data_IF_793216221034
#
_entry.id   IF_793216221034
#
_cell.length_a   1.000
_cell.length_b   1.000
_cell.length_c   1.000
_cell.angle_alpha   90.00
_cell.angle_beta   90.00
_cell.angle_gamma   90.00
#
_symmetry.space_group_name_H-M   'P 1'
#
loop_
_entity.id
_entity.type
_entity.pdbx_description
1 polymer ?
#
# COMPACT_ATOMS: atom_id res chain seq x y z
N UNK A 1 21.41 10.46 10.52
CA UNK A 1 21.55 9.81 9.26
C UNK A 1 20.22 9.28 8.67
N UNK A 2 19.57 9.84 7.62
CA UNK A 2 17.95 9.39 7.67
C UNK A 2 18.09 8.41 6.62
N UNK A 3 17.77 7.14 6.61
CA UNK A 3 17.90 6.32 6.10
C UNK A 3 16.63 5.88 4.98
N UNK A 4 16.99 6.51 3.46
CA UNK A 4 15.88 6.09 2.83
C UNK A 4 15.87 4.68 2.45
N UNK A 5 14.39 4.34 2.34
CA UNK A 5 14.19 3.19 1.78
C UNK A 5 13.62 2.94 0.15
N UNK A 6 13.46 4.24 -0.17
CA UNK A 6 12.72 4.49 -1.51
C UNK A 6 14.22 4.59 -2.65
N UNK A 7 13.79 3.81 -3.81
CA UNK A 7 14.48 3.72 -4.87
C UNK A 7 14.00 4.25 -6.22
N UNK A 8 14.40 5.25 -6.72
CA UNK A 8 13.48 6.41 -8.05
C UNK A 8 14.48 5.27 -9.39
N UNK A 9 13.88 3.92 -9.80
CA UNK A 9 14.41 3.91 -11.14
C UNK A 9 15.50 2.45 -10.47
N UNK A 10 16.09 1.56 -11.82
CA UNK A 10 16.92 0.80 -11.47
C UNK A 10 16.07 -0.76 -11.24
N UNK A 11 17.13 -1.62 -11.07
CA UNK A 11 16.92 -3.18 -10.64
C UNK A 11 16.21 -3.37 -9.49
N UNK A 12 14.59 -3.88 -9.59
CA UNK A 12 13.64 -4.01 -8.49
C UNK A 12 15.04 -5.31 -7.40
N UNK A 13 16.07 -5.52 -7.41
CA UNK A 13 17.00 -6.87 -6.85
C UNK A 13 17.90 -5.66 -6.18
N UNK A 14 17.92 -4.56 -6.27
CA UNK A 14 18.92 -3.20 -5.61
C UNK A 14 17.63 -2.59 -4.72
N UNK A 15 16.39 -2.76 -4.64
CA UNK A 15 15.83 -1.96 -3.81
C UNK A 15 16.21 -2.39 -2.62
N UNK A 16 16.23 -1.11 -1.21
CA UNK A 16 16.83 -1.76 -0.34
C UNK A 16 16.00 -2.73 0.55
N UNK A 17 14.62 -2.46 0.74
CA UNK A 17 13.79 -3.56 1.41
C UNK A 17 13.71 -4.99 0.68
N UNK A 18 13.86 -5.29 -0.89
CA UNK A 18 14.07 -6.57 -1.28
C UNK A 18 15.67 -6.98 -0.85
N UNK A 19 16.77 -6.05 -1.01
CA UNK A 19 17.71 -6.55 -0.12
C UNK A 19 17.57 -6.82 1.29
N UNK A 20 16.68 -6.50 2.34
CA UNK A 20 16.70 -6.77 3.66
C UNK A 20 16.01 -8.07 4.02
N UNK A 21 15.17 -8.16 2.96
CA UNK A 21 14.11 -9.74 2.97
C UNK A 21 15.00 -10.66 2.14
N UNK A 22 15.76 -10.42 1.42
CA UNK A 22 16.61 -11.54 0.77
C UNK A 22 17.97 -11.59 1.83
N UNK A 23 18.87 -10.91 2.64
CA UNK A 23 19.27 -11.26 3.78
C UNK A 23 18.65 -11.86 5.32
N UNK A 24 17.41 -11.64 5.33
CA UNK A 24 16.46 -11.81 6.65
C UNK A 24 16.33 -13.31 5.79
N UNK A 25 15.86 -13.86 4.69
CA UNK A 25 15.92 -15.53 4.19
C UNK A 25 17.14 -15.70 4.39
N UNK A 26 18.60 -15.53 3.48
CA UNK A 26 19.33 -16.39 3.59
C UNK A 26 19.96 -16.29 5.29
N UNK A 27 20.01 -15.58 6.19
CA UNK A 27 19.93 -15.22 7.62
C UNK A 27 19.53 -16.35 8.81
N UNK A 28 18.20 -17.22 8.41
CA UNK A 28 17.36 -17.88 8.43
C UNK A 28 17.41 -19.30 7.67
N UNK A 29 18.39 -19.32 7.05
CA UNK A 29 18.41 -20.41 6.49
C UNK A 29 20.01 -21.43 7.72
N UNK A 30 19.82 -22.98 7.37
CA UNK A 30 21.24 -23.78 7.67
C UNK A 30 22.04 -23.40 7.04
N UNK A 31 23.52 -23.54 7.35
CA UNK A 31 24.77 -23.06 6.56
C UNK A 31 24.71 -23.56 5.10
N UNK A 32 24.67 -25.03 5.18
CA UNK A 32 24.34 -25.40 4.13
C UNK A 32 23.88 -24.96 2.86
N UNK A 33 22.32 -24.51 3.32
CA UNK A 33 21.56 -23.65 2.33
C UNK A 33 22.52 -22.33 1.96
N UNK A 34 22.67 -21.71 3.02
CA UNK A 34 23.41 -20.35 2.64
C UNK A 34 24.56 -20.23 1.43
N UNK A 35 25.31 -21.53 1.55
CA UNK A 35 26.80 -21.99 0.42
C UNK A 35 26.02 -21.88 -0.69
N UNK A 36 25.06 -22.79 -0.92
CA UNK A 36 24.21 -23.39 -1.89
C UNK A 36 23.79 -22.02 -2.51
N UNK A 37 23.53 -21.52 -1.98
CA UNK A 37 22.26 -19.87 -2.61
C UNK A 37 23.59 -19.00 -3.18
N UNK A 38 24.82 -19.06 -2.15
CA UNK A 38 26.26 -18.60 -2.80
C UNK A 38 26.63 -19.09 -4.11
N UNK A 39 26.36 -20.07 -4.57
CA UNK A 39 27.00 -21.05 -5.31
C UNK A 39 25.44 -20.76 -6.81
N UNK A 40 24.54 -20.35 -6.37
CA UNK A 40 23.40 -20.54 -6.93
C UNK A 40 22.41 -19.27 -7.44
N UNK A 41 23.17 -18.20 -6.83
CA UNK A 41 22.39 -17.13 -6.96
C UNK A 41 21.65 -16.46 -6.26
N UNK A 42 20.40 -15.67 -6.37
CA UNK A 42 19.66 -15.01 -5.14
C UNK A 42 18.49 -16.31 -4.72
N UNK A 43 18.72 -16.25 -3.44
CA UNK A 43 17.49 -17.29 -2.61
C UNK A 43 16.11 -17.27 -2.62
N UNK A 44 15.94 -15.50 -3.45
CA UNK A 44 14.57 -14.89 -3.53
C UNK A 44 13.71 -16.00 -4.88
N UNK A 45 14.77 -15.96 -5.60
CA UNK A 45 14.46 -16.88 -7.19
C UNK A 45 13.66 -18.35 -6.46
N UNK A 46 14.24 -18.84 -5.53
CA UNK A 46 13.41 -20.50 -5.10
C UNK A 46 11.91 -20.21 -4.05
N UNK A 47 11.89 -18.80 -3.67
CA UNK A 47 10.66 -18.61 -2.97
C UNK A 47 9.84 -17.75 -3.74
N UNK A 48 9.96 -16.85 -4.64
CA UNK A 48 9.76 -16.32 -5.35
C UNK A 48 10.01 -16.64 -7.39
N UNK A 49 9.43 -17.96 -7.29
CA UNK A 49 9.43 -18.11 -8.90
C UNK A 49 9.00 -16.97 -9.69
N UNK A 50 10.13 -17.09 -10.98
CA UNK A 50 10.21 -15.68 -11.97
C UNK A 50 8.50 -15.16 -12.27
N UNK A 51 8.01 -16.22 -12.91
CA UNK A 51 6.64 -16.19 -13.65
C UNK A 51 5.63 -16.15 -12.42
N UNK A 52 5.11 -14.88 -11.42
CA UNK A 52 4.05 -14.82 -11.11
C UNK A 52 3.21 -13.65 -11.68
N UNK A 53 2.35 -14.43 -12.49
CA UNK A 53 1.83 -13.09 -13.04
C UNK A 53 0.36 -12.22 -12.41
N UNK A 54 0.74 -11.57 -11.61
CA UNK A 54 -0.09 -11.26 -10.96
C UNK A 54 -0.29 -9.50 -11.50
N UNK A 55 -1.58 -10.00 -11.74
CA UNK A 55 -2.42 -8.85 -12.62
C UNK A 55 -2.13 -7.72 -13.65
N UNK A 56 -2.65 -7.11 -14.82
CA UNK A 56 -2.17 -6.94 -15.38
C UNK A 56 -1.52 -4.77 -15.38
N UNK A 57 -0.71 -4.51 -15.45
CA UNK A 57 0.64 -4.96 -16.38
C UNK A 57 0.88 -6.07 -15.39
N UNK A 58 1.97 -7.37 -16.30
CA UNK A 58 2.74 -8.32 -15.82
C UNK A 58 3.90 -7.70 -14.78
N UNK A 59 3.27 -7.77 -13.47
CA UNK A 59 4.31 -7.91 -12.50
C UNK A 59 5.29 -8.45 -11.94
N UNK A 60 6.53 -8.87 -11.66
CA UNK A 60 7.22 -9.47 -10.82
C UNK A 60 6.66 -9.55 -9.22
N UNK A 61 6.91 -10.82 -8.55
CA UNK A 61 6.44 -11.05 -8.00
C UNK A 61 7.40 -9.66 -6.61
N UNK A 62 8.22 -9.46 -6.96
CA UNK A 62 8.72 -8.47 -6.12
C UNK A 62 8.61 -6.90 -6.59
N UNK A 63 8.22 -6.94 -7.54
CA UNK A 63 7.73 -5.82 -7.79
C UNK A 63 5.92 -5.38 -6.90
N UNK A 64 5.62 -6.49 -6.80
CA UNK A 64 4.48 -6.62 -6.30
C UNK A 64 4.61 -6.45 -4.96
N UNK A 65 4.81 -6.93 -4.04
CA UNK A 65 5.72 -6.83 -2.73
C UNK A 65 5.79 -5.48 -2.77
N UNK A 66 6.61 -4.49 -3.55
CA UNK A 66 7.21 -3.52 -2.87
C UNK A 66 5.84 -2.55 -3.50
N UNK A 67 4.59 -2.78 -3.77
CA UNK A 67 3.83 -1.98 -4.05
C UNK A 67 2.79 -2.02 -3.08
N UNK A 68 2.77 -3.20 -2.42
CA UNK A 68 2.06 -3.83 -1.30
C UNK A 68 2.43 -2.68 0.02
N UNK A 69 3.33 -1.86 0.23
CA UNK A 69 4.52 -1.20 0.79
C UNK A 69 4.23 0.30 1.25
N UNK A 70 4.24 0.93 1.75
CA UNK A 70 4.52 2.28 2.44
C UNK A 70 5.76 2.65 2.25
N UNK A 71 6.78 1.80 1.85
CA UNK A 71 8.37 2.06 1.90
C UNK A 71 8.89 1.13 3.25
N UNK A 72 8.16 1.00 4.09
CA UNK A 72 8.41 0.08 5.45
C UNK A 72 8.97 -0.81 5.41
N UNK A 73 9.90 -1.88 6.22
CA UNK A 73 10.46 -2.33 6.52
C UNK A 73 9.60 -3.63 6.75
N UNK A 74 8.54 -3.22 7.79
CA UNK A 74 7.57 -3.29 8.84
C UNK A 74 6.14 -3.46 7.94
N UNK A 75 5.87 -3.21 6.96
CA UNK A 75 5.03 -3.57 5.77
C UNK A 75 5.09 -4.78 5.20
N UNK A 76 6.24 -5.34 4.88
CA UNK A 76 6.58 -6.38 4.14
C UNK A 76 6.53 -7.50 5.34
N UNK A 77 7.57 -7.48 6.56
CA UNK A 77 7.34 -8.36 7.60
C UNK A 77 5.68 -8.70 7.94
N UNK A 78 4.78 -7.48 7.85
CA UNK A 78 3.10 -7.79 8.15
C UNK A 78 2.95 -8.46 7.01
N UNK A 79 2.65 -8.38 6.28
CA UNK A 79 2.06 -9.07 4.84
C UNK A 79 2.80 -10.49 4.61
N UNK A 80 3.94 -10.34 5.85
CA UNK A 80 4.54 -12.44 5.26
C UNK A 80 4.03 -13.11 6.79
N UNK A 81 4.16 -12.54 7.58
CA UNK A 81 3.74 -12.90 8.70
C UNK A 81 2.12 -13.39 8.76
N UNK A 82 1.50 -12.59 7.88
CA UNK A 82 -0.41 -12.97 7.55
C UNK A 82 -0.19 -14.54 6.52
N UNK A 83 0.87 -14.39 5.44
CA UNK A 83 0.97 -15.19 4.96
C UNK A 83 1.53 -16.89 5.85
N UNK A 84 1.84 -16.14 6.60
CA UNK A 84 2.59 -17.54 7.66
C UNK A 84 1.58 -17.79 8.39
N UNK A 85 0.89 -16.69 8.91
CA UNK A 85 -0.23 -17.53 10.07
C UNK A 85 -1.26 -18.40 9.72
N UNK A 86 -1.32 -18.06 8.40
CA UNK A 86 -2.78 -18.99 7.41
C UNK A 86 -2.01 -20.22 6.93
N UNK A 87 -1.08 -19.90 6.05
CA UNK A 87 -0.58 -21.27 5.72
C UNK A 87 0.62 -22.23 6.09
N UNK A 88 1.23 -21.72 7.70
CA UNK A 88 2.54 -22.24 7.96
C UNK A 88 3.74 -21.86 7.14
N UNK A 89 4.77 -22.76 7.11
CA UNK A 89 6.02 -22.15 6.04
C UNK A 89 5.79 -23.08 5.20
N UNK A 90 5.99 -22.06 3.95
CA UNK A 90 6.01 -22.53 2.26
C UNK A 90 6.85 -22.19 1.86
N UNK A 91 8.11 -22.84 1.09
CA UNK A 91 8.69 -23.49 0.23
C UNK A 91 8.54 -22.46 -0.94
N UNK A 92 7.48 -22.29 -1.07
CA UNK A 92 7.32 -21.18 -2.37
C UNK A 92 6.11 -20.15 -2.22
N UNK A 93 6.12 -18.97 -2.34
CA UNK A 93 5.24 -17.42 -2.37
C UNK A 93 4.57 -17.75 -3.44
N UNK A 94 3.19 -17.83 -3.98
CA UNK A 94 2.85 -17.82 -5.22
C UNK A 94 1.65 -16.56 -4.92
N UNK A 95 0.93 -16.18 -6.41
CA UNK A 95 0.41 -14.79 -6.27
C UNK A 95 -1.40 -15.17 -5.81
N UNK A 96 -1.66 -16.17 -5.31
CA UNK A 96 -2.98 -17.09 -4.42
C UNK A 96 -2.59 -17.12 -3.03
N UNK A 97 -1.35 -16.79 -2.89
CA UNK A 97 -1.13 -16.50 -1.02
C UNK A 97 -1.09 -15.45 -0.84
N UNK A 98 -1.02 -14.08 -1.95
CA UNK A 98 -0.93 -13.04 -1.78
C UNK A 98 -2.64 -12.38 -1.61
N UNK A 99 -3.21 -13.02 -2.29
CA UNK A 99 -4.67 -12.49 -2.71
C UNK A 99 -5.21 -13.12 -1.86
N UNK A 100 -4.91 -14.56 -1.01
CA UNK A 100 -5.86 -14.70 -0.08
C UNK A 100 -5.63 -13.76 1.57
N UNK A 101 -4.76 -13.52 1.40
CA UNK A 101 -4.36 -12.61 3.04
C UNK A 101 -4.79 -10.75 2.52
N UNK A 102 -4.44 -10.56 1.26
CA UNK A 102 -5.06 -8.74 0.73
C UNK A 102 -6.08 -8.53 1.39
N UNK A 103 -7.17 -9.02 1.61
CA UNK A 103 -8.06 -8.03 2.65
C UNK A 103 -7.82 -8.08 3.71
N UNK A 104 -7.37 -8.63 4.48
CA UNK A 104 -6.67 -8.64 6.22
C UNK A 104 -5.85 -7.74 6.25
N UNK A 105 -4.79 -8.21 5.35
CA UNK A 105 -3.63 -6.65 5.55
C UNK A 105 -4.12 -5.08 4.69
N UNK A 106 -5.25 -5.12 4.52
CA UNK A 106 -5.90 -3.90 3.92
C UNK A 106 -6.61 -3.46 4.63
N UNK A 107 -7.37 -4.20 5.35
CA UNK A 107 -8.11 -3.49 6.87
C UNK A 107 -6.82 -3.62 7.97
N UNK A 108 -5.59 -4.26 8.16
CA UNK A 108 -4.84 -3.77 9.20
C UNK A 108 -4.24 -2.38 8.70
N UNK A 109 -4.31 -2.14 7.79
CA UNK A 109 -3.50 -1.17 6.93
C UNK A 109 -4.42 0.22 7.16
N UNK A 110 -5.88 0.22 6.73
CA UNK A 110 -6.57 1.08 6.82
C UNK A 110 -6.67 1.37 8.36
N UNK A 111 -6.65 0.68 9.49
CA UNK A 111 -6.72 0.75 10.74
C UNK A 111 -5.50 1.84 11.56
N UNK A 112 -4.58 1.61 11.12
CA UNK A 112 -3.51 2.26 11.09
C UNK A 112 -3.25 3.81 11.01
N UNK A 113 -3.78 3.98 9.46
CA UNK A 113 -3.79 5.24 8.83
C UNK A 113 -4.98 6.13 9.75
N UNK A 114 -6.52 5.28 9.91
CA UNK A 114 -7.15 5.83 10.66
C UNK A 114 -6.98 6.25 11.97
N UNK A 115 -5.78 5.22 12.56
CA UNK A 115 -5.70 5.55 14.23
C UNK A 115 -4.51 7.07 13.94
N UNK A 116 -4.20 7.63 12.89
CA UNK A 116 -3.08 8.91 12.37
C UNK A 116 -3.43 9.26 12.16
N UNK A 117 -4.80 9.81 10.97
CA UNK A 117 -5.84 10.31 10.87
C UNK A 117 -6.82 11.09 12.30
N UNK A 118 -6.73 10.63 13.21
CA UNK A 118 -7.16 10.67 14.72
C UNK A 118 -6.73 11.98 15.56
N UNK A 119 -5.41 11.88 14.99
CA UNK A 119 -4.47 13.11 15.35
C UNK A 119 -5.16 14.46 15.07
N UNK A 120 -5.73 14.65 14.04
CA UNK A 120 -6.91 16.24 13.21
C UNK A 120 -8.01 15.84 12.90
N UNK A 121 -8.48 15.12 13.12
CA UNK A 121 -10.17 14.61 12.59
C UNK A 121 -10.59 13.57 13.91
N UNK A 122 -12.05 13.92 14.07
CA UNK A 122 -12.57 13.23 15.48
C UNK A 122 -12.66 11.31 14.93
N UNK A 123 -12.98 10.76 15.63
CA UNK A 123 -13.54 8.88 15.08
C UNK A 123 -14.86 8.84 14.25
N UNK A 124 -16.02 10.00 14.42
CA UNK A 124 -16.85 10.28 13.34
C UNK A 124 -16.65 10.89 12.01
N UNK A 125 -15.82 11.30 12.19
CA UNK A 125 -14.73 12.60 10.95
C UNK A 125 -13.95 11.22 9.90
N UNK A 126 -13.52 10.51 10.53
CA UNK A 126 -12.59 9.44 10.11
C UNK A 126 -13.44 8.18 9.36
N UNK A 127 -14.48 8.16 10.09
CA UNK A 127 -15.49 7.02 9.55
C UNK A 127 -16.67 7.59 7.91
N UNK A 128 -16.94 9.46 8.25
CA UNK A 128 -17.47 10.03 7.60
C UNK A 128 -16.10 9.87 6.07
N UNK A 129 -14.99 10.32 6.46
CA UNK A 129 -13.89 9.75 5.24
C UNK A 129 -13.53 8.55 4.80
N UNK A 130 -13.90 7.19 5.93
CA UNK A 130 -14.28 6.12 4.97
C UNK A 130 -14.82 5.90 4.04
N UNK A 131 -16.39 6.29 4.61
CA UNK A 131 -17.41 6.24 3.91
C UNK A 131 -17.68 7.03 2.61
N UNK A 132 -16.79 8.02 2.30
CA UNK A 132 -16.54 8.58 1.05
C UNK A 132 -15.43 7.82 0.19
N UNK A 133 -14.54 7.56 0.65
CA UNK A 133 -14.01 6.61 0.13
C UNK A 133 -14.11 5.12 -0.47
N UNK A 134 -15.37 4.51 0.29
CA UNK A 134 -15.93 3.00 0.07
C UNK A 134 -16.52 3.03 -1.27
N UNK A 135 -16.08 2.54 -2.32
CA UNK A 135 -16.58 2.01 -3.73
C UNK A 135 -16.44 3.21 -4.09
N UNK A 136 -15.91 4.15 -4.34
CA UNK A 136 -15.26 5.45 -5.06
C UNK A 136 -14.38 4.66 -6.08
N UNK A 137 -14.11 5.37 -7.29
CA UNK A 137 -12.68 4.91 -8.59
C UNK A 137 -11.66 4.58 -7.69
N UNK A 138 -10.76 3.85 -8.20
CA UNK A 138 -9.51 3.66 -7.76
C UNK A 138 -8.44 4.88 -8.15
N UNK A 139 -8.46 5.90 -9.22
CA UNK A 139 -8.55 6.80 -9.74
C UNK A 139 -9.41 7.87 -9.51
N UNK A 140 -9.70 9.16 -9.03
CA UNK A 140 -10.44 10.51 -9.02
C UNK A 140 -9.82 11.54 -8.60
N UNK A 141 -10.90 12.40 -9.48
CA UNK A 141 -10.30 14.24 -9.47
C UNK A 141 -11.26 14.88 -8.41
N UNK A 142 -10.47 15.96 -7.98
CA UNK A 142 -11.19 16.36 -6.58
C UNK A 142 -12.29 16.82 -6.86
N UNK A 143 -12.97 17.09 -8.00
CA UNK A 143 -14.40 17.42 -8.77
C UNK A 143 -15.17 16.11 -8.50
N UNK A 144 -14.62 14.80 -8.35
CA UNK A 144 -15.69 13.51 -8.12
C UNK A 144 -15.32 13.35 -6.76
N UNK A 145 -14.83 13.43 -5.92
CA UNK A 145 -14.64 13.35 -3.94
C UNK A 145 -15.34 14.56 -4.05
N UNK A 146 -15.74 15.91 -4.42
CA UNK A 146 -16.46 16.65 -3.37
C UNK A 146 -18.21 15.95 -4.42
N UNK A 147 -18.10 15.79 -5.44
CA UNK A 147 -19.44 15.14 -6.12
C UNK A 147 -20.10 13.46 -4.97
N UNK A 148 -18.76 12.75 -4.67
CA UNK A 148 -19.32 12.04 -3.50
C UNK A 148 -20.01 11.86 -1.93
N UNK A 149 -18.88 12.90 -2.10
CA UNK A 149 -19.39 13.84 -0.54
C UNK A 149 -21.08 14.08 -0.37
N UNK A 150 -21.40 15.20 -1.58
CA UNK A 150 -22.37 15.57 -1.44
C UNK A 150 -23.54 14.53 -1.69
N UNK A 151 -22.81 13.59 -2.81
CA UNK A 151 -23.90 11.96 -2.92
C UNK A 151 -24.22 11.79 -1.26
N UNK A 152 -23.09 11.06 -0.93
CA UNK A 152 -23.00 10.61 0.57
C UNK A 152 -23.78 11.10 2.18
N UNK A 153 -23.47 12.45 1.84
CA UNK A 153 -24.28 13.61 2.61
C UNK A 153 -25.40 13.00 2.82
N UNK A 154 -26.53 12.91 1.66
CA UNK A 154 -27.41 12.70 1.46
C UNK A 154 -28.34 11.30 2.75
N UNK A 155 -27.05 10.22 3.53
CA UNK A 155 -27.45 9.09 3.42
C UNK A 155 -26.57 9.08 4.83
N UNK A 156 -25.80 9.81 5.12
CA UNK A 156 -24.56 9.71 6.18
C UNK A 156 -24.49 10.92 6.89
N UNK A 157 -25.39 11.38 7.91
CA UNK A 157 -25.02 12.56 8.67
C UNK A 157 -24.00 12.94 8.92
N UNK A 158 -22.98 12.08 9.24
CA UNK A 158 -21.52 12.32 9.52
C UNK A 158 -20.86 12.77 8.54
N UNK A 159 -20.94 12.43 7.10
CA UNK A 159 -20.57 13.08 6.11
C UNK A 159 -21.03 14.25 5.70
N UNK A 160 -22.16 14.79 5.84
CA UNK A 160 -22.62 16.36 6.10
C UNK A 160 -22.26 16.98 7.02
N UNK A 161 -21.44 16.80 8.29
CA UNK A 161 -21.09 17.36 9.75
C UNK A 161 -19.52 17.68 9.03
N UNK A 162 -19.21 16.73 8.18
CA UNK A 162 -17.60 16.80 7.53
C UNK A 162 -17.40 17.55 6.78
N UNK A 163 -18.29 17.88 6.15
CA UNK A 163 -18.13 18.84 4.70
C UNK A 163 -18.37 20.04 5.08
N UNK A 164 -19.31 20.58 6.45
CA UNK A 164 -19.45 21.66 6.46
C UNK A 164 -18.22 22.39 7.72
N UNK A 165 -17.50 21.28 7.79
CA UNK A 165 -16.38 21.76 8.96
C UNK A 165 -14.91 21.98 8.24
N UNK A 166 -15.02 21.21 7.16
CA UNK A 166 -13.54 20.56 6.23
C UNK A 166 -13.61 21.04 4.70
N UNK A 167 -12.62 21.57 4.27
CA UNK A 167 -12.56 21.93 2.76
C UNK A 167 -12.03 20.43 2.28
N UNK A 168 -12.80 19.81 1.27
CA UNK A 168 -12.65 18.81 0.75
C UNK A 168 -10.70 18.76 0.16
N UNK A 169 -10.43 19.39 -0.44
CA UNK A 169 -8.88 19.93 -0.91
C UNK A 169 -7.97 19.68 0.34
N UNK A 170 -8.19 19.85 1.18
CA UNK A 170 -7.68 19.68 2.67
C UNK A 170 -7.93 18.34 3.62
N UNK A 171 -8.58 17.89 3.14
CA UNK A 171 -9.26 16.24 3.17
C UNK A 171 -8.19 14.98 2.54
N UNK A 172 -8.23 15.54 1.11
CA UNK A 172 -7.03 15.05 0.62
C UNK A 172 -5.48 14.95 0.50
N UNK A 173 -5.48 16.26 0.94
CA UNK A 173 -3.91 16.72 1.29
C UNK A 173 -3.40 16.09 2.10
N UNK A 174 -4.38 15.74 3.44
CA UNK A 174 -4.02 14.76 4.63
C UNK A 174 -4.08 13.30 4.17
N UNK A 175 -5.33 12.81 3.45
CA UNK A 175 -4.92 11.92 2.83
C UNK A 175 -3.49 11.26 2.03
N UNK A 176 -3.02 12.28 1.34
CA UNK A 176 -2.23 12.20 0.61
C UNK A 176 -0.80 11.87 1.81
N UNK A 177 -0.84 12.70 2.79
CA UNK A 177 0.81 12.91 3.72
C UNK A 177 0.61 12.16 4.46
N UNK A 178 -0.43 11.24 4.52
CA UNK A 178 -0.21 9.94 5.50
C UNK A 178 -0.10 8.52 4.59
N UNK A 179 -0.05 8.81 3.00
CA UNK A 179 -0.21 7.94 2.05
C UNK A 179 -1.49 7.19 2.05
N UNK A 180 -2.65 7.56 2.14
CA UNK A 180 -3.36 6.67 2.01
C UNK A 180 -3.96 6.67 0.42
N UNK A 181 -3.44 8.27 -0.33
CA UNK A 181 -3.88 8.63 -1.54
C UNK A 181 -2.73 8.71 -2.29
N UNK A 182 -2.04 8.89 -3.33
CA UNK A 182 -1.19 9.52 -4.08
C UNK A 182 -1.85 10.46 -5.17
N UNK A 183 -1.25 11.32 -6.15
CA UNK A 183 -1.50 12.18 -7.65
C UNK A 183 -1.05 11.38 -8.74
N UNK A 184 -1.42 11.36 -9.79
CA UNK A 184 -1.44 10.84 -11.13
C UNK A 184 -1.20 11.78 -12.07
N UNK A 185 -0.42 12.35 -12.75
CA UNK A 185 -0.55 13.68 -13.78
C UNK A 185 0.34 12.55 -14.80
N UNK A 186 1.66 12.70 -14.66
CA UNK A 186 2.71 11.78 -15.95
C UNK A 186 2.88 10.77 -15.16
N UNK A 187 3.04 10.68 -13.91
CA UNK A 187 3.58 9.11 -13.12
C UNK A 187 3.02 9.54 -11.55
N UNK A 188 2.34 7.88 -10.80
CA UNK A 188 2.19 8.32 -9.98
C UNK A 188 3.39 8.62 -9.06
N UNK A 189 2.91 9.85 -8.05
CA UNK A 189 3.31 10.47 -6.85
C UNK A 189 3.06 10.02 -6.17
N UNK A 190 3.91 9.83 -5.11
CA UNK A 190 3.30 9.73 -2.97
C UNK A 190 3.96 10.54 -2.25
N UNK A 191 3.15 10.65 -0.97
CA UNK A 191 4.38 11.48 -0.26
C UNK A 191 5.36 10.83 0.60
N UNK A 192 5.30 9.26 0.47
CA UNK A 192 6.06 8.65 1.30
C UNK A 192 7.43 7.99 -0.17
N UNK A 193 7.00 8.29 -1.28
CA UNK A 193 8.50 7.99 -2.08
C UNK A 193 9.14 9.12 -2.69
N UNK A 194 9.11 10.81 -1.23
CA UNK A 194 9.84 11.46 -1.39
C UNK A 194 9.32 12.23 -2.16
N UNK A 195 7.60 12.61 -2.29
CA UNK A 195 7.26 13.57 -2.98
C UNK A 195 6.46 14.78 -2.17
N UNK A 196 6.74 15.58 -1.54
CA UNK A 196 6.50 16.36 -0.07
C UNK A 196 4.54 17.27 -0.81
N UNK A 197 4.73 17.40 -2.46
CA UNK A 197 3.62 18.41 -2.46
C UNK A 197 2.66 17.88 -3.98
N UNK A 198 1.48 17.79 -3.26
CA UNK A 198 0.11 17.60 -2.97
C UNK A 198 0.04 18.49 -4.34
N UNK A 199 -0.44 18.12 -5.55
CA UNK A 199 -0.99 18.53 -6.61
C UNK A 199 -2.65 18.11 -6.38
N UNK A 200 -3.63 19.41 -6.49
CA UNK A 200 -4.68 19.47 -6.11
C UNK A 200 -5.37 19.45 -7.29
N UNK A 201 -4.97 19.44 -8.41
CA UNK A 201 -5.52 19.47 -10.02
C UNK A 201 -5.02 18.20 -10.62
N UNK A 202 -4.27 17.49 -10.25
CA UNK A 202 -3.77 16.03 -10.59
C UNK A 202 -5.13 15.31 -10.20
N UNK A 203 -5.25 14.05 -10.61
CA UNK A 203 -5.91 12.78 -10.02
C UNK A 203 -5.50 12.19 -9.04
N UNK A 204 -6.18 12.09 -8.17
CA UNK A 204 -5.99 11.39 -7.25
C UNK A 204 -6.00 9.99 -7.33
N UNK A 205 -4.86 8.67 -6.21
CA UNK A 205 -4.92 7.45 -6.99
C UNK A 205 -4.86 6.91 -5.56
N UNK A 206 -5.80 6.34 -4.83
CA UNK A 206 -5.80 5.03 -3.55
C UNK A 206 -4.95 4.00 -3.94
N UNK A 207 -3.73 4.25 -2.89
CA UNK A 207 -2.77 3.59 -3.34
C UNK A 207 -3.13 1.87 -2.70
N UNK A 208 -2.53 1.23 -3.33
CA UNK A 208 -3.04 -0.09 -4.12
C UNK A 208 -3.24 -0.86 -2.48
N UNK A 209 -2.46 -1.25 -1.90
CA UNK A 209 -2.85 -1.93 -0.72
C UNK A 209 -4.40 -1.96 0.01
N UNK A 210 -4.57 -0.21 0.04
CA UNK A 210 -6.10 0.16 0.69
C UNK A 210 -7.07 -0.25 -0.53
N UNK A 211 -6.89 -0.82 -1.83
CA UNK A 211 -8.04 -0.99 -2.99
C UNK A 211 -9.07 -1.74 -2.36
N UNK A 212 -8.73 -2.71 -1.65
CA UNK A 212 -9.55 -4.00 -1.13
C UNK A 212 -10.38 -3.61 -0.25
N UNK A 213 -9.73 -2.87 0.62
CA UNK A 213 -10.75 -2.15 2.01
C UNK A 213 -11.96 -1.58 1.51
N UNK A 214 -11.56 -0.82 0.87
CA UNK A 214 -12.38 0.44 -0.25
C UNK A 214 -13.20 -0.49 -1.21
N UNK A 215 -13.23 -1.37 -1.36
CA UNK A 215 -14.12 -2.04 -2.38
C UNK A 215 -14.02 -1.05 -3.82
N UNK A 216 -12.34 -0.66 -4.14
CA UNK A 216 -12.39 0.18 -5.58
C UNK A 216 -11.70 -0.98 -6.33
N UNK A 217 -12.49 -0.88 -7.75
CA UNK A 217 -11.23 -1.67 -8.62
C UNK A 217 -10.43 -1.09 -9.88
#
# INVERSE_FOLDING_TARGET
MEISWHQNGGNIQDHPLIQMLENRLVSSQSQDIQDDVQQTGSILRAYFPDNVDIDYPRQTALNYIIDQTWGKPRDIVRLFNLIKSRYGERTQIKKALFESVRKQYSTESWEEFSNELTAKYSQTEVEAIRQVLVGSSAEFSLIQFCERIEEKAKFFPEVKALSEKHVPATILQDLYRIGVIGTNSKWKRFYFKGDPDFDPTAECVIHYPLRRFFSVN
#
